data_IF_955252010985
#
_entry.id   IF_955252010985
#
_cell.length_a   1.000
_cell.length_b   1.000
_cell.length_c   1.000
_cell.angle_alpha   90.00
_cell.angle_beta   90.00
_cell.angle_gamma   90.00
#
_symmetry.space_group_name_H-M   'P 1'
#
loop_
_entity.id
_entity.type
_entity.pdbx_description
1 polymer ?
#
# COMPACT_ATOMS: atom_id res chain seq x y z
N UNK A 1 -8.93 -49.17 -6.08
CA UNK A 1 -8.24 -48.05 -4.94
C UNK A 1 -7.13 -47.11 -5.69
N UNK A 2 -6.51 -47.34 -7.02
CA UNK A 2 -5.76 -46.30 -7.74
C UNK A 2 -6.38 -45.54 -8.83
N UNK A 3 -7.71 -45.94 -8.89
CA UNK A 3 -8.11 -45.11 -9.99
C UNK A 3 -8.92 -43.99 -9.52
N UNK A 4 -9.06 -43.94 -8.14
CA UNK A 4 -9.80 -42.76 -7.28
C UNK A 4 -8.64 -41.54 -7.26
N UNK A 5 -7.06 -42.12 -7.03
CA UNK A 5 -6.16 -41.05 -6.58
C UNK A 5 -6.16 -40.15 -7.89
N UNK A 6 -6.23 -40.87 -9.28
CA UNK A 6 -5.97 -40.41 -10.23
C UNK A 6 -6.60 -39.09 -10.48
N UNK A 7 -8.23 -39.37 -10.41
CA UNK A 7 -9.16 -38.05 -10.43
C UNK A 7 -9.53 -37.01 -9.55
N UNK A 8 -8.22 -37.25 -8.50
CA UNK A 8 -8.22 -35.78 -7.34
C UNK A 8 -6.49 -34.96 -8.13
N UNK A 9 -5.92 -35.48 -8.80
CA UNK A 9 -4.70 -34.82 -9.36
C UNK A 9 -5.12 -33.96 -10.47
N UNK A 10 -6.07 -34.72 -11.51
CA UNK A 10 -6.81 -34.01 -12.53
C UNK A 10 -6.76 -32.21 -12.22
N UNK A 11 -7.25 -32.02 -11.49
CA UNK A 11 -7.66 -30.54 -11.35
C UNK A 11 -6.74 -29.26 -11.21
N UNK A 12 -5.98 -30.11 -9.94
CA UNK A 12 -4.70 -29.38 -9.39
C UNK A 12 -3.27 -29.18 -10.41
N UNK A 13 -3.60 -30.21 -11.34
CA UNK A 13 -2.37 -30.38 -12.43
C UNK A 13 -2.52 -28.80 -13.70
N UNK A 14 -4.34 -28.81 -14.15
CA UNK A 14 -4.80 -27.95 -14.58
C UNK A 14 -4.52 -26.72 -14.08
N UNK A 15 -4.84 -26.33 -13.14
CA UNK A 15 -4.43 -25.24 -12.58
C UNK A 15 -2.89 -24.61 -12.66
N UNK A 16 -2.02 -25.65 -11.87
CA UNK A 16 -0.71 -25.22 -11.93
C UNK A 16 0.58 -25.15 -13.46
N UNK A 17 -0.56 -25.97 -14.59
CA UNK A 17 -0.51 -25.62 -15.75
C UNK A 17 -1.02 -24.19 -16.76
N UNK A 18 -1.74 -24.06 -16.35
CA UNK A 18 -2.88 -23.14 -16.17
C UNK A 18 -2.07 -21.71 -16.39
N UNK A 19 -1.13 -21.90 -14.90
CA UNK A 19 -0.58 -20.75 -14.14
C UNK A 19 0.83 -20.11 -15.08
N UNK A 20 1.62 -21.80 -15.16
CA UNK A 20 2.75 -21.54 -15.38
C UNK A 20 2.47 -20.92 -17.61
N UNK A 21 1.68 -21.09 -17.89
CA UNK A 21 1.34 -20.86 -19.67
C UNK A 21 0.82 -19.07 -19.73
N UNK A 22 0.39 -18.68 -18.68
CA UNK A 22 0.03 -16.93 -18.39
C UNK A 22 1.47 -16.49 -18.53
N UNK A 23 2.39 -16.46 -17.36
CA UNK A 23 3.16 -16.13 -17.14
C UNK A 23 4.63 -15.52 -18.53
N UNK A 24 4.23 -16.66 -19.71
CA UNK A 24 4.74 -16.54 -20.45
C UNK A 24 4.09 -16.04 -21.98
N UNK A 25 2.93 -15.48 -21.63
CA UNK A 25 2.19 -14.70 -22.93
C UNK A 25 2.69 -13.63 -23.45
N UNK A 26 3.96 -12.53 -22.96
CA UNK A 26 4.62 -11.58 -23.62
C UNK A 26 5.48 -12.05 -24.53
N UNK A 27 5.96 -13.35 -24.44
CA UNK A 27 6.95 -13.68 -25.03
C UNK A 27 6.25 -14.60 -26.25
N UNK A 28 5.88 -15.55 -25.68
CA UNK A 28 4.44 -16.73 -26.57
C UNK A 28 3.78 -16.08 -27.38
N UNK A 29 3.21 -14.55 -27.20
CA UNK A 29 2.39 -13.67 -28.30
C UNK A 29 3.05 -13.80 -29.28
N UNK A 30 4.37 -13.25 -29.53
CA UNK A 30 5.21 -13.17 -30.55
C UNK A 30 5.68 -14.31 -31.55
N UNK A 31 5.48 -15.50 -30.81
CA UNK A 31 6.00 -16.74 -31.11
C UNK A 31 4.37 -17.33 -31.62
N UNK A 32 3.49 -17.23 -30.91
CA UNK A 32 2.04 -17.60 -31.35
C UNK A 32 1.46 -17.41 -32.80
N UNK A 33 1.94 -15.38 -32.82
CA UNK A 33 1.46 -15.32 -34.48
C UNK A 33 2.13 -15.96 -35.43
N UNK A 34 2.76 -17.15 -35.07
CA UNK A 34 3.11 -17.52 -36.62
C UNK A 34 1.86 -18.47 -37.22
N UNK A 35 0.75 -18.37 -37.14
CA UNK A 35 -0.01 -18.61 -37.94
C UNK A 35 -1.44 -18.01 -38.47
N UNK A 36 -1.09 -16.45 -38.17
CA UNK A 36 -1.91 -15.54 -38.49
C UNK A 36 -1.09 -14.50 -39.51
N UNK A 37 -1.73 -14.48 -40.36
CA UNK A 37 -0.83 -13.29 -41.73
C UNK A 37 -0.05 -12.16 -41.06
N UNK A 38 1.63 -12.14 -40.74
CA UNK A 38 1.89 -10.91 -40.49
C UNK A 38 1.99 -10.02 -41.61
N UNK A 39 1.71 -9.06 -41.45
CA UNK A 39 1.70 -7.81 -42.58
C UNK A 39 3.30 -8.26 -43.72
N UNK A 40 3.17 -8.08 -44.83
CA UNK A 40 3.94 -8.23 -45.80
C UNK A 40 5.26 -7.41 -45.18
N UNK A 41 5.01 -6.10 -44.41
CA UNK A 41 6.53 -5.43 -44.17
C UNK A 41 7.03 -6.29 -42.96
N UNK A 42 6.31 -6.67 -41.93
CA UNK A 42 6.56 -7.36 -40.67
C UNK A 42 7.47 -8.68 -41.24
N UNK A 43 6.55 -9.69 -42.38
CA UNK A 43 7.40 -10.65 -42.65
C UNK A 43 8.70 -10.59 -43.42
N UNK A 44 8.76 -9.31 -44.46
CA UNK A 44 10.22 -8.90 -44.54
C UNK A 44 11.08 -8.69 -43.30
N UNK A 45 10.63 -7.69 -42.20
CA UNK A 45 11.44 -7.51 -41.59
C UNK A 45 11.90 -8.90 -40.95
N UNK A 46 11.08 -9.85 -40.48
CA UNK A 46 11.58 -10.75 -40.11
C UNK A 46 12.51 -11.54 -40.65
N UNK A 47 11.94 -11.41 -41.95
CA UNK A 47 13.38 -12.51 -43.29
C UNK A 47 14.78 -12.00 -43.34
N UNK A 48 14.39 -10.00 -42.85
CA UNK A 48 15.84 -9.78 -42.95
C UNK A 48 16.62 -9.87 -41.75
N UNK A 49 15.99 -10.44 -40.63
CA UNK A 49 16.72 -10.22 -39.46
C UNK A 49 17.35 -11.82 -39.35
N UNK A 50 16.54 -12.99 -40.09
CA UNK A 50 16.84 -13.95 -39.77
C UNK A 50 18.18 -14.42 -40.83
N UNK A 51 17.76 -13.54 -42.05
CA UNK A 51 19.11 -13.48 -42.97
C UNK A 51 20.49 -13.34 -42.45
N UNK A 52 20.16 -11.68 -41.94
CA UNK A 52 21.25 -10.98 -41.63
C UNK A 52 21.81 -12.10 -40.13
N UNK A 53 21.54 -12.63 -39.23
CA UNK A 53 21.55 -13.70 -38.30
C UNK A 53 22.62 -14.75 -38.65
N UNK A 54 22.48 -15.52 -39.80
CA UNK A 54 22.58 -16.07 -40.43
C UNK A 54 23.83 -16.03 -40.93
N UNK A 55 23.98 -15.39 -41.93
CA UNK A 55 25.39 -14.17 -42.93
C UNK A 55 26.24 -14.03 -41.14
N UNK A 56 25.59 -13.20 -40.17
CA UNK A 56 26.49 -12.95 -39.07
C UNK A 56 27.32 -14.25 -38.71
N UNK A 57 26.69 -14.99 -38.36
CA UNK A 57 26.84 -16.35 -37.68
C UNK A 57 28.30 -16.73 -38.46
N UNK A 58 27.97 -16.34 -39.92
CA UNK A 58 28.94 -17.33 -40.79
C UNK A 58 30.11 -16.46 -40.99
N UNK A 59 30.15 -15.12 -40.74
CA UNK A 59 30.92 -13.53 -40.97
C UNK A 59 31.86 -13.91 -39.42
N UNK A 60 31.16 -14.30 -38.31
CA UNK A 60 32.09 -14.28 -36.86
C UNK A 60 31.90 -12.93 -36.44
N UNK A 61 30.79 -12.07 -36.82
CA UNK A 61 30.92 -10.53 -36.69
C UNK A 61 29.67 -9.91 -37.68
N UNK A 62 30.00 -8.66 -37.96
CA UNK A 62 28.88 -7.77 -38.41
C UNK A 62 29.30 -8.03 -40.20
N UNK A 63 28.02 -8.17 -40.52
CA UNK A 63 27.92 -9.04 -41.77
C UNK A 63 28.02 -7.54 -43.26
N UNK A 64 28.62 -7.73 -43.98
CA UNK A 64 29.51 -6.66 -44.77
C UNK A 64 30.30 -5.00 -44.35
N UNK A 65 31.10 -5.71 -43.38
CA UNK A 65 31.61 -4.96 -42.93
C UNK A 65 33.12 -4.83 -44.08
N UNK A 66 32.87 -3.48 -44.50
CA UNK A 66 33.85 -3.01 -45.56
C UNK A 66 34.92 -2.76 -45.10
N UNK A 67 36.18 -2.90 -45.40
CA UNK A 67 37.31 -2.44 -45.08
C UNK A 67 38.07 -0.82 -44.25
N UNK A 68 36.90 0.15 -44.50
CA UNK A 68 36.57 1.40 -43.92
C UNK A 68 36.34 0.81 -42.50
N UNK A 69 35.26 -0.05 -42.67
CA UNK A 69 34.87 0.22 -40.80
C UNK A 69 35.76 -0.57 -40.40
N UNK A 70 36.44 -1.84 -40.49
CA UNK A 70 37.42 -2.63 -39.86
C UNK A 70 38.71 -1.46 -39.30
N UNK A 71 38.96 -0.26 -40.25
CA UNK A 71 39.76 0.58 -40.17
C UNK A 71 39.27 1.67 -39.07
N UNK A 72 37.88 2.01 -39.29
CA UNK A 72 37.70 3.16 -38.59
C UNK A 72 37.64 2.12 -36.64
N UNK A 73 37.31 0.62 -36.99
CA UNK A 73 36.98 0.37 -35.46
C UNK A 73 38.35 -0.05 -34.82
N UNK A 74 39.67 -0.11 -35.62
CA UNK A 74 41.05 0.17 -34.97
C UNK A 74 41.11 1.29 -34.86
N UNK A 75 41.23 2.59 -35.66
CA UNK A 75 41.24 3.90 -35.21
C UNK A 75 41.07 3.66 -33.90
N UNK A 76 39.49 4.21 -33.40
CA UNK A 76 38.86 4.21 -32.25
C UNK A 76 39.86 3.49 -31.27
N UNK A 77 39.61 2.31 -31.57
CA UNK A 77 40.72 0.92 -30.43
C UNK A 77 41.87 1.64 -29.96
N UNK A 78 42.77 2.20 -30.80
CA UNK A 78 43.41 2.71 -31.12
C UNK A 78 44.26 4.13 -30.09
N UNK A 79 42.88 5.22 -30.20
CA UNK A 79 42.53 6.09 -29.58
C UNK A 79 42.24 5.74 -28.17
N UNK A 80 41.25 5.39 -27.91
CA UNK A 80 40.88 4.59 -26.55
C UNK A 80 42.05 3.97 -25.66
N UNK A 81 43.06 3.12 -26.27
CA UNK A 81 44.71 2.38 -25.97
C UNK A 81 45.45 3.67 -25.48
N UNK A 82 45.44 5.01 -26.29
CA UNK A 82 46.09 6.02 -26.03
C UNK A 82 45.61 6.51 -24.45
N UNK A 83 44.47 6.60 -24.31
CA UNK A 83 43.72 7.69 -23.34
C UNK A 83 43.17 6.71 -22.01
N UNK A 84 43.34 5.55 -22.55
CA UNK A 84 42.38 4.98 -21.33
C UNK A 84 44.02 3.69 -20.57
N UNK A 85 44.92 3.14 -21.25
CA UNK A 85 46.39 2.36 -21.35
C UNK A 85 45.86 0.85 -21.39
N UNK A 86 46.09 0.28 -20.61
CA UNK A 86 46.78 -1.70 -21.26
C UNK A 86 45.01 -2.12 -20.74
N UNK A 87 44.39 -3.23 -21.29
CA UNK A 87 43.77 -4.11 -21.06
C UNK A 87 42.96 -4.25 -22.62
N UNK A 88 42.20 -6.02 -22.14
CA UNK A 88 41.44 -5.80 -23.53
C UNK A 88 40.07 -5.20 -23.58
N UNK A 89 40.27 -3.98 -23.89
CA UNK A 89 38.93 -2.89 -24.22
C UNK A 89 37.59 -3.66 -24.84
N UNK A 90 37.81 -5.03 -25.41
CA UNK A 90 36.31 -5.48 -25.66
C UNK A 90 36.13 -6.22 -25.29
N UNK A 91 36.79 -6.54 -23.90
CA UNK A 91 35.90 -7.05 -22.65
C UNK A 91 35.60 -6.24 -21.57
N UNK A 92 34.19 -6.28 -20.72
CA UNK A 92 34.07 -5.25 -19.83
C UNK A 92 34.58 -6.14 -18.49
N UNK A 93 35.34 -5.47 -17.96
CA UNK A 93 36.47 -5.50 -16.51
C UNK A 93 35.43 -6.48 -15.47
N UNK A 94 36.13 -7.09 -15.09
CA UNK A 94 35.89 -8.13 -13.97
C UNK A 94 36.39 -7.70 -12.45
N UNK A 95 35.17 -6.89 -11.93
CA UNK A 95 35.24 -6.18 -10.76
C UNK A 95 35.09 -7.61 -9.66
N UNK A 96 36.35 -7.34 -8.45
CA UNK A 96 36.10 -8.02 -7.64
C UNK A 96 36.76 -6.86 -6.26
N UNK A 97 35.08 -6.85 -5.56
CA UNK A 97 35.07 -6.56 -4.40
C UNK A 97 35.33 -7.67 -3.02
N UNK A 98 36.57 -7.34 -2.93
CA UNK A 98 36.77 -7.48 -1.81
C UNK A 98 36.29 -6.92 -0.77
N UNK A 99 34.95 -7.20 0.39
CA UNK A 99 35.03 -6.55 1.35
C UNK A 99 33.45 -6.74 1.91
N UNK A 100 32.81 -7.77 1.97
CA UNK A 100 31.38 -8.12 1.83
C UNK A 100 30.63 -9.05 2.75
N UNK A 101 32.41 -9.68 3.94
CA UNK A 101 31.77 -10.63 4.50
C UNK A 101 30.30 -10.25 5.65
N UNK A 102 28.94 -10.31 5.09
CA UNK A 102 28.29 -10.08 6.37
C UNK A 102 27.99 -11.36 6.92
N UNK A 103 28.48 -11.25 8.25
CA UNK A 103 27.96 -12.25 9.41
C UNK A 103 26.68 -12.16 10.09
N UNK A 104 25.83 -13.11 8.87
CA UNK A 104 24.34 -14.05 9.08
C UNK A 104 23.91 -13.76 8.28
N UNK A 105 23.56 -14.78 7.35
CA UNK A 105 23.03 -15.41 6.42
C UNK A 105 21.67 -16.15 7.07
N UNK A 106 20.76 -15.07 7.63
CA UNK A 106 19.43 -15.49 7.19
C UNK A 106 18.95 -14.86 6.02
N UNK A 107 18.43 -15.29 5.00
CA UNK A 107 18.21 -14.49 3.66
C UNK A 107 17.42 -13.61 4.32
N UNK A 108 17.55 -12.12 4.18
CA UNK A 108 16.69 -11.24 4.50
C UNK A 108 15.35 -11.06 3.85
N UNK A 109 14.27 -11.61 3.55
CA UNK A 109 13.48 -11.40 2.56
C UNK A 109 12.85 -10.51 2.03
N UNK A 110 12.38 -10.36 1.19
CA UNK A 110 12.62 -8.97 0.12
C UNK A 110 11.04 -8.81 0.93
N UNK A 111 11.34 -6.94 0.00
CA UNK A 111 9.45 -6.02 0.91
C UNK A 111 8.56 -6.98 0.28
N UNK A 112 8.50 -7.25 -0.72
CA UNK A 112 7.27 -7.90 -1.85
C UNK A 112 7.17 -9.76 -0.91
N UNK A 113 8.20 -10.66 -0.77
CA UNK A 113 8.30 -11.51 0.01
C UNK A 113 7.19 -11.12 1.59
N UNK A 114 7.50 -10.29 2.48
CA UNK A 114 7.18 -9.90 3.47
C UNK A 114 5.82 -9.32 3.51
N UNK A 115 5.29 -8.40 2.35
CA UNK A 115 4.01 -8.25 2.19
C UNK A 115 3.43 -9.27 1.82
N UNK A 116 3.36 -10.21 0.98
CA UNK A 116 2.76 -11.54 0.55
C UNK A 116 2.88 -12.34 1.32
N UNK A 117 3.87 -12.69 2.95
CA UNK A 117 3.32 -13.39 3.91
C UNK A 117 2.56 -12.74 4.93
N UNK A 118 2.68 -11.50 5.08
CA UNK A 118 1.70 -11.07 5.54
C UNK A 118 -0.11 -11.26 5.60
N UNK A 119 -0.43 -11.13 4.00
CA UNK A 119 -1.02 -11.27 3.31
C UNK A 119 -1.64 -12.39 3.47
N UNK A 120 -1.17 -13.48 3.21
CA UNK A 120 -1.45 -15.04 3.42
C UNK A 120 -1.75 -15.55 4.57
N UNK A 121 -1.10 -15.29 5.82
CA UNK A 121 -1.38 -15.16 6.68
C UNK A 121 -2.94 -14.49 7.43
N UNK A 122 -3.21 -13.17 6.94
CA UNK A 122 -4.33 -12.64 7.40
C UNK A 122 -5.16 -13.56 6.35
N UNK A 123 -4.98 -14.18 5.12
CA UNK A 123 -6.23 -14.80 4.57
C UNK A 123 -6.44 -15.83 5.42
N UNK A 124 -5.17 -16.52 5.85
CA UNK A 124 -5.77 -17.93 5.87
C UNK A 124 -6.57 -17.63 7.56
N UNK A 125 -5.97 -16.82 8.55
CA UNK A 125 -6.56 -16.33 9.62
C UNK A 125 -7.98 -16.28 9.66
N UNK A 126 -8.40 -15.06 8.74
CA UNK A 126 -9.75 -14.70 8.33
C UNK A 126 -10.37 -16.30 8.17
N UNK A 127 -9.90 -16.70 6.82
CA UNK A 127 -10.73 -17.98 6.88
C UNK A 127 -10.84 -19.10 7.53
N UNK A 128 -9.84 -19.22 8.93
CA UNK A 128 -9.94 -19.80 9.92
C UNK A 128 -11.37 -19.47 10.63
N UNK A 129 -11.49 -18.18 11.15
CA UNK A 129 -12.44 -17.83 11.95
C UNK A 129 -13.99 -17.86 11.05
N UNK A 130 -14.02 -17.65 10.08
CA UNK A 130 -15.00 -17.37 8.97
C UNK A 130 -15.39 -19.09 9.20
N UNK A 131 -14.71 -20.20 9.26
CA UNK A 131 -14.41 -21.86 9.26
C UNK A 131 -15.28 -22.37 10.44
N UNK A 132 -15.07 -21.68 11.80
CA UNK A 132 -15.93 -21.36 13.33
C UNK A 132 -17.16 -21.36 13.17
N UNK A 133 -17.99 -20.72 12.04
CA UNK A 133 -19.33 -20.31 11.73
C UNK A 133 -20.21 -21.08 10.89
N UNK A 134 -20.17 -22.29 10.72
CA UNK A 134 -20.64 -22.94 9.44
C UNK A 134 -21.55 -22.90 8.88
N UNK A 135 -22.70 -22.72 10.44
CA UNK A 135 -24.37 -22.68 9.88
C UNK A 135 -24.58 -20.96 10.00
N UNK A 136 -25.47 -20.91 9.07
CA UNK A 136 -25.77 -19.37 8.82
C UNK A 136 -26.63 -19.39 10.34
N UNK A 137 -26.71 -18.57 11.31
CA UNK A 137 -27.81 -17.85 12.15
C UNK A 137 -27.66 -16.42 11.65
N UNK A 138 -29.20 -16.26 11.71
CA UNK A 138 -30.14 -15.00 11.24
C UNK A 138 -29.79 -14.09 13.01
N UNK A 139 -30.11 -12.67 12.50
CA UNK A 139 -29.57 -11.71 13.95
C UNK A 139 -30.58 -10.77 13.14
N UNK A 140 -30.92 -9.98 14.10
CA UNK A 140 -32.25 -9.03 13.88
C UNK A 140 -30.85 -7.81 14.34
N UNK A 141 -30.80 -6.74 13.00
CA UNK A 141 -30.24 -5.50 13.13
C UNK A 141 -31.45 -4.31 13.01
N UNK A 142 -31.48 -3.39 13.92
CA UNK A 142 -32.30 -2.41 13.94
C UNK A 142 -31.72 -1.14 13.89
N UNK A 143 -31.87 -0.06 12.97
CA UNK A 143 -31.90 1.27 12.34
C UNK A 143 -32.28 2.45 13.56
N UNK A 144 -31.28 2.55 14.33
CA UNK A 144 -32.02 3.60 15.18
C UNK A 144 -31.04 5.17 14.68
N UNK A 145 -31.93 6.25 14.43
CA UNK A 145 -31.48 7.46 13.41
C UNK A 145 -32.29 8.57 13.08
N UNK A 146 -32.00 9.29 12.92
CA UNK A 146 -32.62 10.44 12.21
C UNK A 146 -34.27 9.77 11.08
N UNK A 147 -32.73 9.04 9.81
CA UNK A 147 -33.33 8.70 8.43
C UNK A 147 -34.03 7.10 8.92
N UNK A 148 -35.06 6.67 8.35
CA UNK A 148 -35.70 5.61 8.46
C UNK A 148 -35.71 4.58 9.59
N UNK A 149 -36.02 5.76 11.28
CA UNK A 149 -36.30 5.60 12.02
C UNK A 149 -37.32 4.04 11.97
N UNK A 150 -36.81 2.66 13.08
CA UNK A 150 -37.62 1.47 13.52
C UNK A 150 -37.26 0.33 12.32
N UNK A 151 -36.72 1.02 10.99
CA UNK A 151 -36.07 -0.35 9.99
C UNK A 151 -35.18 -1.58 10.76
N UNK A 152 -36.07 -2.44 10.35
CA UNK A 152 -35.87 -3.89 11.04
C UNK A 152 -35.05 -4.69 9.66
N UNK A 153 -33.50 -5.45 9.71
CA UNK A 153 -32.75 -6.04 9.32
C UNK A 153 -32.31 -6.93 9.70
N UNK A 154 -32.80 -8.44 7.95
CA UNK A 154 -32.51 -9.74 9.04
C UNK A 154 -31.22 -10.36 8.17
N UNK A 155 -30.19 -10.12 8.79
CA UNK A 155 -28.76 -10.67 8.62
C UNK A 155 -28.23 -11.71 8.99
N UNK A 156 -27.18 -11.73 8.43
CA UNK A 156 -26.30 -13.35 8.72
C UNK A 156 -25.39 -12.75 9.46
N UNK A 157 -25.48 -13.64 11.12
CA UNK A 157 -24.23 -13.50 11.95
C UNK A 157 -22.86 -13.89 11.69
N UNK A 158 -22.27 -13.12 12.06
CA UNK A 158 -20.62 -13.52 11.65
C UNK A 158 -20.55 -13.90 10.28
N UNK A 159 -20.95 -12.87 9.34
CA UNK A 159 -20.84 -12.43 7.75
C UNK A 159 -21.42 -11.44 7.60
N UNK A 160 -22.45 -11.18 8.04
CA UNK A 160 -22.98 -9.33 7.52
C UNK A 160 -22.52 -7.98 8.09
N UNK A 161 -21.74 -7.14 7.59
CA UNK A 161 -21.23 -5.93 8.23
C UNK A 161 -22.23 -4.72 8.51
N UNK A 162 -21.78 -3.88 9.08
CA UNK A 162 -22.74 -2.40 8.68
C UNK A 162 -22.78 -1.91 7.70
N UNK A 163 -21.82 -1.88 6.70
CA UNK A 163 -21.70 -1.80 5.21
C UNK A 163 -22.79 -2.69 4.43
N UNK A 164 -23.12 -4.30 5.18
CA UNK A 164 -24.37 -4.78 4.51
C UNK A 164 -25.30 -4.22 4.58
N UNK A 165 -25.90 -3.50 5.66
CA UNK A 165 -27.29 -3.14 6.42
C UNK A 165 -27.34 -1.85 5.68
N UNK A 166 -26.12 -0.95 5.01
CA UNK A 166 -26.20 0.21 4.31
C UNK A 166 -27.19 -0.04 2.99
N UNK A 167 -26.70 -1.16 2.17
CA UNK A 167 -26.97 -1.27 0.97
C UNK A 167 -28.17 -1.91 0.95
N UNK A 168 -28.69 -2.48 2.05
CA UNK A 168 -30.25 -2.33 1.55
C UNK A 168 -31.12 -1.56 2.29
N UNK A 169 -30.84 0.23 2.51
CA UNK A 169 -30.96 1.13 3.01
C UNK A 169 -31.06 1.90 1.07
N UNK A 170 -30.05 1.94 0.77
CA UNK A 170 -29.60 3.22 -0.37
C UNK A 170 -28.15 2.94 -0.62
N UNK A 171 -28.02 3.42 -1.90
CA UNK A 171 -26.51 3.90 -2.67
C UNK A 171 -26.11 4.87 -2.19
N UNK A 172 -26.69 6.15 -1.60
CA UNK A 172 -26.58 6.90 0.04
C UNK A 172 -26.09 6.66 0.85
N UNK A 173 -26.49 5.91 1.68
CA UNK A 173 -26.00 5.30 2.40
C UNK A 173 -24.63 4.13 2.44
N UNK A 174 -24.51 3.70 1.61
CA UNK A 174 -23.32 2.95 0.76
C UNK A 174 -22.20 3.66 0.81
N UNK A 175 -23.03 5.22 0.31
CA UNK A 175 -21.16 6.04 0.01
C UNK A 175 -21.26 7.36 0.95
N UNK A 176 -22.09 6.88 1.95
CA UNK A 176 -21.46 8.57 2.89
C UNK A 176 -21.62 7.91 4.51
N UNK A 177 -22.16 6.87 4.43
CA UNK A 177 -21.92 6.10 6.34
C UNK A 177 -20.33 5.56 6.22
N UNK A 178 -19.55 6.46 7.07
CA UNK A 178 -17.90 6.17 7.21
C UNK A 178 -17.84 5.61 8.24
N UNK A 179 -18.07 5.31 9.83
CA UNK A 179 -18.49 4.14 10.32
C UNK A 179 -20.14 4.21 11.17
N UNK A 180 -20.17 2.75 11.91
CA UNK A 180 -21.79 2.66 12.64
C UNK A 180 -21.01 2.56 13.88
N UNK A 181 -22.35 2.99 14.84
CA UNK A 181 -22.49 3.02 16.12
C UNK A 181 -23.08 1.56 16.29
N UNK A 182 -23.02 0.53 16.67
CA UNK A 182 -23.74 -0.53 17.43
C UNK A 182 -23.69 -0.65 18.56
N UNK A 183 -25.21 -0.84 19.08
CA UNK A 183 -25.49 -0.72 20.58
C UNK A 183 -24.47 0.47 21.14
N UNK A 184 -24.31 1.73 20.85
CA UNK A 184 -23.91 2.73 21.24
C UNK A 184 -22.34 2.54 21.41
N UNK A 185 -21.60 1.64 20.63
CA UNK A 185 -19.97 1.68 20.37
C UNK A 185 -19.56 2.24 18.88
N UNK A 186 -18.67 2.83 18.80
CA UNK A 186 -17.91 2.82 17.36
C UNK A 186 -17.48 1.78 16.80
N UNK A 187 -17.97 1.41 15.31
CA UNK A 187 -17.85 0.03 14.63
C UNK A 187 -17.43 0.27 13.01
N UNK A 188 -16.39 -0.64 13.08
CA UNK A 188 -15.90 -0.14 11.00
C UNK A 188 -17.10 -0.60 10.42
N UNK A 189 -16.94 -0.13 9.20
CA UNK A 189 -18.46 -0.66 8.24
C UNK A 189 -18.19 -2.22 7.68
N UNK A 190 -16.77 -2.28 7.67
CA UNK A 190 -16.52 -3.74 7.55
C UNK A 190 -16.03 -4.73 8.40
N UNK A 191 -16.39 -4.48 9.46
CA UNK A 191 -16.20 -5.61 11.00
C UNK A 191 -17.74 -6.32 10.68
N UNK A 192 -18.03 -7.33 11.10
CA UNK A 192 -18.58 -8.46 11.25
C UNK A 192 -19.43 -8.15 12.37
N UNK A 193 -20.98 -8.43 12.52
CA UNK A 193 -21.40 -8.16 13.22
C UNK A 193 -22.04 -10.02 13.63
N UNK A 194 -21.94 -10.04 15.32
CA UNK A 194 -21.93 -11.13 16.01
C UNK A 194 -23.36 -10.92 16.84
N UNK A 195 -24.38 -10.62 17.25
CA UNK A 195 -25.26 -10.17 17.48
C UNK A 195 -26.40 -9.61 17.28
N UNK A 196 -27.59 -9.71 17.60
CA UNK A 196 -28.87 -8.65 17.01
C UNK A 196 -28.53 -7.52 17.64
N UNK A 197 -28.59 -6.48 17.35
CA UNK A 197 -28.00 -5.30 17.72
C UNK A 197 -28.71 -4.07 16.80
N UNK A 198 -28.77 -2.74 17.96
CA UNK A 198 -28.86 -1.55 16.95
C UNK A 198 -27.91 -0.76 16.55
N UNK A 199 -28.25 -0.51 15.23
CA UNK A 199 -27.29 0.09 13.89
C UNK A 199 -27.86 1.49 14.17
N UNK A 200 -26.39 2.93 14.18
CA UNK A 200 -26.95 4.14 13.59
C UNK A 200 -25.49 4.19 12.80
N UNK A 201 -25.59 5.37 11.78
CA UNK A 201 -24.69 5.28 10.62
C UNK A 201 -24.08 6.75 11.16
N UNK A 202 -23.06 6.89 11.18
CA UNK A 202 -21.91 8.35 11.10
C UNK A 202 -21.61 8.59 9.68
N UNK A 203 -21.61 10.05 9.70
CA UNK A 203 -21.36 10.70 8.48
C UNK A 203 -20.36 11.83 8.81
N UNK A 204 -19.36 12.84 7.65
CA UNK A 204 -19.17 13.80 7.83
C UNK A 204 -19.64 14.94 8.24
N UNK A 205 -20.81 14.99 8.21
CA UNK A 205 -21.96 15.90 8.07
C UNK A 205 -22.65 15.89 9.77
N UNK A 206 -22.73 15.23 9.94
CA UNK A 206 -23.53 15.20 11.88
C UNK A 206 -22.93 16.49 12.47
N UNK A 207 -23.81 16.33 13.49
CA UNK A 207 -23.14 17.27 14.21
C UNK A 207 -21.96 17.08 15.07
N UNK A 208 -21.78 15.41 15.68
CA UNK A 208 -20.58 15.89 16.35
C UNK A 208 -20.14 14.53 15.46
N UNK A 209 -19.26 14.69 14.43
CA UNK A 209 -18.41 14.07 13.76
C UNK A 209 -16.67 13.60 14.29
N UNK A 210 -16.82 13.90 15.65
CA UNK A 210 -15.67 13.45 16.52
C UNK A 210 -14.47 12.52 15.87
N UNK A 211 -15.24 11.02 15.93
CA UNK A 211 -15.02 9.37 15.89
C UNK A 211 -14.46 9.80 14.68
N UNK A 212 -15.83 9.95 13.41
CA UNK A 212 -15.59 10.08 11.91
C UNK A 212 -14.45 10.63 11.61
N UNK A 213 -13.88 11.53 12.17
CA UNK A 213 -12.47 12.61 11.82
C UNK A 213 -11.61 11.83 11.89
N UNK A 214 -10.98 11.01 13.70
CA UNK A 214 -10.56 10.06 14.11
C UNK A 214 -10.28 8.98 13.13
N UNK A 215 -11.26 8.57 12.96
CA UNK A 215 -10.60 6.90 12.18
C UNK A 215 -10.40 7.45 10.69
N UNK A 216 -10.98 9.06 9.96
CA UNK A 216 -10.45 9.46 8.75
C UNK A 216 -8.79 9.46 9.17
N UNK A 217 -8.43 9.76 9.83
CA UNK A 217 -7.03 10.92 9.80
C UNK A 217 -6.08 9.12 10.91
N UNK A 218 -6.65 8.29 11.14
CA UNK A 218 -5.74 7.25 10.99
C UNK A 218 -5.71 6.43 9.99
N UNK A 219 -6.70 6.62 9.15
CA UNK A 219 -6.90 5.49 7.32
C UNK A 219 -5.87 6.58 6.82
N UNK A 220 -5.56 8.00 6.73
CA UNK A 220 -4.68 8.23 6.15
C UNK A 220 -3.63 7.89 6.07
N UNK A 221 -3.17 8.20 7.66
CA UNK A 221 -2.02 7.86 8.17
C UNK A 221 -1.37 6.36 7.33
N UNK A 222 -2.11 5.71 7.63
CA UNK A 222 -1.98 4.22 7.27
C UNK A 222 -1.72 4.32 5.52
N UNK A 223 -2.24 4.62 4.87
CA UNK A 223 -2.11 4.82 3.65
C UNK A 223 -1.06 5.47 3.36
N UNK A 224 -0.57 6.33 4.24
CA UNK A 224 1.08 7.19 4.17
C UNK A 224 1.97 6.10 4.58
N UNK A 225 1.77 5.34 5.46
CA UNK A 225 2.79 4.01 5.84
C UNK A 225 2.45 3.24 4.83
N UNK A 226 1.92 2.60 4.12
CA UNK A 226 1.97 1.86 3.15
C UNK A 226 2.63 1.98 1.65
N UNK A 227 2.60 3.53 1.66
CA UNK A 227 3.55 4.25 0.60
C UNK A 227 4.80 4.47 0.80
N UNK A 228 5.08 4.75 2.00
CA UNK A 228 6.96 5.14 2.72
C UNK A 228 7.72 3.52 3.10
N UNK A 229 6.56 2.37 3.04
CA UNK A 229 7.18 1.11 3.17
C UNK A 229 7.29 0.52 1.80
N UNK A 230 7.23 1.07 0.56
CA UNK A 230 7.31 0.74 -0.97
C UNK A 230 8.14 1.61 -1.56
N UNK A 231 7.65 2.86 -1.03
CA UNK A 231 8.71 3.98 -2.16
C UNK A 231 10.25 4.15 -2.13
N UNK A 232 10.95 3.34 -1.30
CA UNK A 232 12.43 2.74 -0.98
C UNK A 232 12.91 1.96 -1.84
N UNK A 233 13.82 2.00 -2.51
CA UNK A 233 14.84 1.07 -3.20
C UNK A 233 14.87 0.09 -2.24
N UNK A 234 15.48 -1.13 -2.47
CA UNK A 234 15.10 -2.49 -2.02
C UNK A 234 16.16 -2.64 -0.67
N UNK A 235 17.45 -2.02 -1.20
CA UNK A 235 19.04 -1.42 -0.31
C UNK A 235 19.00 -1.19 0.81
N UNK A 236 17.46 -0.29 0.92
CA UNK A 236 17.49 0.93 2.27
C UNK A 236 16.44 0.15 2.76
N UNK A 237 16.51 -0.37 4.27
CA UNK A 237 15.38 -0.68 5.09
C UNK A 237 14.59 0.29 5.69
N UNK A 238 13.66 -0.14 5.44
CA UNK A 238 12.06 0.80 6.18
C UNK A 238 11.36 0.50 7.06
N UNK A 239 11.47 0.73 8.41
CA UNK A 239 10.82 0.21 9.60
C UNK A 239 10.04 1.43 9.73
N UNK A 240 8.50 0.71 9.39
CA UNK A 240 7.51 1.28 10.00
C UNK A 240 7.06 1.43 11.57
N UNK A 241 7.20 2.56 12.84
CA UNK A 241 6.85 2.47 14.08
C UNK A 241 5.02 2.59 13.96
N UNK A 242 4.88 3.90 14.78
CA UNK A 242 3.99 4.43 14.82
C UNK A 242 2.97 5.03 14.31
N UNK A 243 1.63 5.29 14.08
CA UNK A 243 1.24 6.52 13.90
C UNK A 243 0.67 7.23 15.39
N UNK A 244 1.13 8.02 15.33
CA UNK A 244 0.73 8.99 16.70
C UNK A 244 -0.57 9.21 16.85
N UNK A 245 -1.58 9.30 17.56
CA UNK A 245 -3.02 9.86 17.52
C UNK A 245 -2.77 11.31 17.77
N UNK A 246 -2.60 11.99 16.63
CA UNK A 246 -2.80 13.58 16.99
C UNK A 246 -4.22 13.81 16.65
N UNK A 247 -4.80 15.11 17.37
CA UNK A 247 -5.94 15.41 17.71
C UNK A 247 -6.22 16.24 16.14
N UNK A 248 -7.59 15.86 15.60
CA UNK A 248 -7.69 16.50 13.99
C UNK A 248 -7.24 18.49 14.20
N UNK A 249 -7.37 18.95 15.22
CA UNK A 249 -7.22 20.80 14.85
C UNK A 249 -5.64 21.11 15.04
N UNK A 250 -4.70 19.53 15.09
CA UNK A 250 -3.27 20.15 14.31
C UNK A 250 -3.14 20.42 13.28
N UNK A 251 -3.99 19.81 12.15
CA UNK A 251 -4.27 20.04 10.94
C UNK A 251 -3.00 18.98 10.18
N UNK A 252 -1.96 18.23 10.55
CA UNK A 252 -1.84 17.06 10.42
C UNK A 252 -1.79 15.68 10.90
N UNK A 253 -2.29 14.85 9.70
CA UNK A 253 -1.90 13.44 10.33
C UNK A 253 -0.52 12.68 10.49
N UNK A 254 -0.09 12.21 11.24
CA UNK A 254 1.71 11.56 11.38
C UNK A 254 2.04 10.38 11.33
N UNK A 255 2.59 9.86 10.48
CA UNK A 255 3.23 8.37 10.65
C UNK A 255 4.89 8.57 10.68
N UNK A 256 5.31 7.22 11.80
CA UNK A 256 6.83 7.48 12.08
C UNK A 256 7.54 6.39 12.01
N UNK A 257 8.43 6.64 11.55
CA UNK A 257 9.26 5.78 10.58
C UNK A 257 10.68 5.71 10.54
N UNK A 258 11.27 5.14 10.95
CA UNK A 258 12.61 4.62 10.98
C UNK A 258 13.44 3.98 9.35
N UNK A 259 14.51 4.93 8.76
CA UNK A 259 15.23 4.72 7.71
C UNK A 259 16.31 3.94 7.96
N UNK A 260 16.99 3.52 6.66
CA UNK A 260 18.43 2.92 7.04
C UNK A 260 19.32 4.17 7.62
N UNK A 261 20.09 3.97 7.84
CA UNK A 261 21.42 4.75 8.45
C UNK A 261 21.84 5.33 7.17
N UNK A 262 21.87 5.10 6.09
CA UNK A 262 22.38 5.61 5.10
C UNK A 262 21.37 6.89 4.20
N UNK A 263 20.95 7.19 4.94
CA UNK A 263 19.89 7.72 4.76
C UNK A 263 19.71 9.05 5.98
N UNK A 264 20.30 9.05 7.04
CA UNK A 264 20.38 10.10 8.29
C UNK A 264 20.80 11.50 8.41
N UNK A 265 21.44 11.42 6.66
CA UNK A 265 21.55 13.00 6.23
C UNK A 265 20.35 13.53 5.11
N UNK A 266 19.87 12.81 4.96
CA UNK A 266 18.50 13.06 3.95
C UNK A 266 17.00 13.35 4.71
N UNK A 267 17.29 14.66 4.17
CA UNK A 267 16.36 15.60 4.90
C UNK A 267 15.18 16.20 3.61
N UNK A 268 14.21 16.01 3.20
CA UNK A 268 13.37 16.24 2.17
C UNK A 268 12.64 17.39 2.44
N UNK A 269 12.55 17.68 3.46
CA UNK A 269 11.70 19.04 4.06
C UNK A 269 13.08 20.38 4.06
N UNK A 270 14.52 20.14 3.36
CA UNK A 270 15.14 21.38 3.95
C UNK A 270 15.54 21.32 2.41
N UNK A 271 15.11 21.12 0.99
CA UNK A 271 15.14 20.87 -0.49
C UNK A 271 14.47 21.45 -0.89
N UNK A 272 13.97 22.32 -0.70
CA UNK A 272 12.67 23.31 -0.61
C UNK A 272 11.03 23.06 -1.28
N UNK A 273 10.48 23.76 -0.52
CA UNK A 273 8.56 22.84 -0.81
C UNK A 273 8.20 22.12 -2.07
N UNK A 274 8.97 22.26 -2.63
CA UNK A 274 8.75 21.93 -4.11
C UNK A 274 9.96 20.26 -4.29
N UNK A 275 10.23 19.69 -2.74
CA UNK A 275 10.84 18.50 -3.41
C UNK A 275 9.92 17.22 -4.39
N UNK A 276 10.56 17.23 -5.02
CA UNK A 276 9.83 16.04 -5.96
C UNK A 276 10.09 14.41 -5.22
N UNK A 277 10.52 14.34 -4.23
CA UNK A 277 10.00 12.93 -3.68
C UNK A 277 8.75 13.30 -2.89
N UNK A 278 8.33 13.75 -2.23
CA UNK A 278 7.12 14.45 -1.22
C UNK A 278 6.19 14.20 -2.40
N UNK A 279 6.23 14.85 -3.76
CA UNK A 279 5.27 15.14 -4.79
C UNK A 279 5.11 13.27 -5.58
N UNK A 280 6.42 12.52 -5.49
CA UNK A 280 6.12 11.34 -5.89
C UNK A 280 5.76 10.48 -4.98
N UNK A 281 5.74 10.47 -3.43
CA UNK A 281 4.71 9.52 -1.99
C UNK A 281 3.61 10.40 -2.38
N UNK A 282 3.29 11.26 -2.59
CA UNK A 282 1.42 12.10 -2.63
C UNK A 282 0.85 11.32 -3.70
N UNK A 283 1.69 11.13 -5.06
CA UNK A 283 1.01 10.68 -6.29
C UNK A 283 0.56 9.07 -6.36
N UNK A 284 1.86 8.31 -5.57
CA UNK A 284 1.62 7.02 -4.89
C UNK A 284 0.12 6.88 -4.20
N UNK A 285 0.35 7.87 -3.18
CA UNK A 285 -1.26 7.21 -2.63
C UNK A 285 -2.28 7.63 -3.11
N UNK A 286 -2.37 8.96 -4.24
CA UNK A 286 -3.00 8.86 -5.25
C UNK A 286 -3.52 7.84 -6.04
N UNK A 287 -2.94 7.30 -6.26
CA UNK A 287 -3.00 6.00 -6.95
C UNK A 287 -3.18 5.01 -5.99
N UNK A 288 -3.21 4.58 -5.24
CA UNK A 288 -4.22 3.96 -4.14
C UNK A 288 -5.67 4.02 -3.99
N UNK A 289 -5.41 5.77 -3.90
CA UNK A 289 -7.00 6.15 -4.15
C UNK A 289 -7.72 6.16 -4.95
N UNK A 290 -7.21 5.68 -6.48
CA UNK A 290 -8.09 5.08 -7.48
C UNK A 290 -8.60 3.78 -7.75
N UNK A 291 -8.19 3.24 -6.80
CA UNK A 291 -8.38 1.75 -6.62
C UNK A 291 -9.53 1.50 -5.53
N UNK A 292 -10.10 2.16 -4.99
CA UNK A 292 -10.76 2.41 -4.07
C UNK A 292 -10.76 0.81 -3.50
N UNK A 293 -10.29 0.78 -2.59
CA UNK A 293 -9.61 -0.24 -1.98
C UNK A 293 -10.49 -0.59 -0.30
N UNK A 294 -10.85 -1.67 0.31
CA UNK A 294 -11.55 -1.49 1.18
C UNK A 294 -10.47 -1.82 2.41
N UNK A 295 -10.87 -1.34 3.38
CA UNK A 295 -10.33 -1.22 5.08
C UNK A 295 -10.84 -2.58 5.63
N UNK A 296 -10.28 -3.49 5.45
CA UNK A 296 -10.78 -4.85 6.31
C UNK A 296 -10.25 -5.20 7.63
N UNK A 297 -10.78 -4.89 8.58
CA UNK A 297 -10.07 -5.42 9.80
C UNK A 297 -9.83 -7.14 10.29
N UNK A 298 -9.41 -7.03 11.11
CA UNK A 298 -9.37 -8.64 11.76
C UNK A 298 -8.91 -8.60 13.22
N UNK A 299 -9.00 -9.40 14.08
CA UNK A 299 -9.00 -9.58 15.41
C UNK A 299 -8.19 -11.03 15.46
N UNK A 300 -6.86 -10.60 16.03
CA UNK A 300 -6.17 -11.79 16.02
C UNK A 300 -5.76 -12.02 17.78
N UNK A 301 -5.02 -12.92 17.74
CA UNK A 301 -4.49 -13.55 18.66
C UNK A 301 -3.06 -12.94 18.87
N UNK A 302 -2.47 -12.49 19.68
CA UNK A 302 -1.54 -11.80 19.52
C UNK A 302 -0.09 -12.93 18.92
N UNK A 303 -0.24 -14.29 19.28
CA UNK A 303 0.46 -15.35 18.75
C UNK A 303 0.39 -15.24 17.04
N UNK A 304 -0.78 -14.46 16.29
CA UNK A 304 -0.47 -14.81 14.98
C UNK A 304 0.09 -13.34 14.70
N UNK A 305 -0.49 -12.19 15.31
CA UNK A 305 0.03 -11.06 14.77
C UNK A 305 1.99 -10.61 15.13
N UNK A 306 2.16 -11.64 15.85
CA UNK A 306 4.01 -11.94 16.51
C UNK A 306 4.16 -12.53 14.63
N UNK A 307 3.70 -13.52 14.69
CA UNK A 307 4.01 -13.88 13.44
C UNK A 307 4.16 -13.57 11.94
N UNK A 308 3.03 -12.58 11.74
CA UNK A 308 2.76 -11.38 10.88
C UNK A 308 3.84 -10.43 10.81
N UNK A 309 4.54 -10.30 12.04
CA UNK A 309 5.80 -9.06 11.91
C UNK A 309 6.47 -9.66 12.59
N UNK A 310 7.22 -10.67 11.80
CA UNK A 310 8.65 -11.37 12.74
C UNK A 310 9.72 -11.27 12.17
N UNK A 311 9.63 -10.19 11.39
CA UNK A 311 10.79 -9.36 11.14
C UNK A 311 11.02 -7.82 11.48
N UNK A 312 9.74 -7.24 12.06
CA UNK A 312 9.79 -6.22 12.97
C UNK A 312 9.80 -6.01 14.23
N UNK A 313 10.55 -5.66 14.96
CA UNK A 313 11.09 -5.82 16.17
C UNK A 313 10.47 -4.78 17.14
N UNK A 314 10.07 -3.79 16.41
CA UNK A 314 9.73 -2.52 16.59
C UNK A 314 7.93 -2.76 16.48
N UNK A 315 7.21 -3.54 15.83
CA UNK A 315 6.22 -4.08 16.07
C UNK A 315 5.89 -5.51 16.57
N UNK A 316 6.62 -6.00 17.17
CA UNK A 316 6.68 -6.86 17.67
C UNK A 316 6.20 -6.33 19.07
N UNK A 317 7.30 -5.21 19.65
CA UNK A 317 6.74 -4.89 20.94
C UNK A 317 5.31 -4.09 21.21
N UNK A 318 5.21 -3.75 19.94
CA UNK A 318 3.62 -2.83 19.68
C UNK A 318 2.69 -4.19 19.84
N UNK A 319 2.90 -5.33 19.18
CA UNK A 319 1.70 -6.36 19.53
C UNK A 319 1.74 -6.62 21.11
N UNK A 320 2.80 -6.82 21.49
CA UNK A 320 3.02 -7.24 22.85
C UNK A 320 2.21 -6.01 24.16
N UNK A 321 3.15 -5.14 23.67
CA UNK A 321 2.00 -3.49 24.48
C UNK A 321 0.46 -3.72 23.93
N UNK A 322 -0.21 -3.92 22.94
CA UNK A 322 -1.57 -3.68 22.51
C UNK A 322 -2.47 -4.82 23.11
N UNK A 323 -1.65 -6.30 23.14
CA UNK A 323 -2.12 -7.17 23.50
C UNK A 323 -2.39 -6.90 25.48
N UNK A 324 -1.55 -6.62 26.00
CA UNK A 324 -1.60 -6.30 27.19
C UNK A 324 -2.55 -4.97 27.84
N UNK A 325 -3.22 -4.44 27.47
CA UNK A 325 -3.51 -3.13 27.03
C UNK A 325 -5.30 -3.46 26.54
N UNK A 326 -5.54 -4.38 26.03
CA UNK A 326 -6.48 -4.98 25.48
C UNK A 326 -7.53 -5.86 26.45
N UNK A 327 -8.45 -5.55 26.65
CA UNK A 327 -9.48 -6.45 27.95
C UNK A 327 -9.24 -8.22 27.44
N UNK A 328 -9.45 -8.34 25.93
CA UNK A 328 -9.44 -9.61 25.39
C UNK A 328 -8.14 -10.29 25.26
N UNK A 329 -7.32 -9.96 25.49
CA UNK A 329 -6.09 -10.03 25.05
C UNK A 329 -5.51 -9.99 23.33
N UNK A 330 -6.42 -9.41 22.28
CA UNK A 330 -6.35 -9.54 21.49
C UNK A 330 -5.72 -8.43 20.76
N UNK A 331 -5.41 -8.72 19.69
CA UNK A 331 -5.01 -7.23 18.68
C UNK A 331 -5.51 -7.16 17.34
N UNK A 332 -6.08 -5.75 16.81
CA UNK A 332 -6.45 -5.69 15.54
C UNK A 332 -5.49 -5.30 14.99
N UNK A 333 -5.56 -6.02 13.51
CA UNK A 333 -4.69 -5.61 12.63
C UNK A 333 -5.50 -5.60 11.64
N UNK A 334 -5.09 -4.68 10.24
CA UNK A 334 -5.95 -4.01 9.41
C UNK A 334 -4.86 -4.13 7.86
N UNK A 335 -5.99 -5.15 7.07
CA UNK A 335 -5.50 -4.65 5.64
C UNK A 335 -5.93 -3.76 4.75
N UNK A 336 -5.32 -3.41 3.87
CA UNK A 336 -5.82 -2.27 2.61
C UNK A 336 -4.90 -2.60 1.69
N UNK A 337 -6.16 -3.57 1.17
CA UNK A 337 -4.89 -4.19 -0.31
C UNK A 337 -3.87 -4.58 0.00
N UNK A 338 -2.86 -4.88 -0.15
CA UNK A 338 -1.80 -5.42 -0.22
C UNK A 338 -0.90 -5.30 1.38
N UNK A 339 -1.31 -4.34 1.26
CA UNK A 339 -0.66 -3.78 3.24
C UNK A 339 -1.31 -3.91 4.40
N UNK A 340 -0.77 -4.74 5.52
CA UNK A 340 -1.02 -5.15 6.83
C UNK A 340 -0.22 -4.52 7.95
N UNK A 341 -1.29 -4.02 8.69
CA UNK A 341 -0.65 -2.89 9.68
C UNK A 341 -1.51 -2.90 10.75
N UNK A 342 -0.60 -2.82 12.01
CA UNK A 342 -1.52 -2.71 13.49
C UNK A 342 -2.63 -1.08 14.10
N UNK A 343 -3.76 -1.57 14.41
CA UNK A 343 -3.71 -0.19 14.87
C UNK A 343 -5.51 -0.26 16.09
N UNK A 344 -5.27 0.54 16.84
CA UNK A 344 -5.92 0.41 18.00
C UNK A 344 -7.49 0.86 17.73
N UNK A 345 -8.15 1.67 16.75
CA UNK A 345 -9.30 2.38 16.51
C UNK A 345 -10.04 1.98 15.31
N UNK A 346 -10.95 2.29 14.72
CA UNK A 346 -11.82 2.20 13.54
C UNK A 346 -11.24 2.88 12.48
N UNK A 347 -11.30 2.50 10.85
CA UNK A 347 -10.74 2.96 10.01
C UNK A 347 -11.74 3.29 9.44
N UNK A 348 -11.87 4.04 8.08
CA UNK A 348 -13.16 4.29 7.04
C UNK A 348 -13.30 3.36 6.33
N UNK A 349 -14.38 3.00 5.76
CA UNK A 349 -14.43 1.70 4.78
C UNK A 349 -13.74 1.65 3.72
N UNK A 350 -13.79 2.55 2.66
CA UNK A 350 -12.73 2.55 1.40
C UNK A 350 -11.79 3.22 1.40
N UNK A 351 -10.78 3.65 0.69
CA UNK A 351 -9.43 4.59 0.34
C UNK A 351 -10.19 5.62 -0.68
N UNK A 352 -11.63 5.73 -1.35
CA UNK A 352 -11.88 6.17 -2.37
C UNK A 352 -12.96 7.24 -1.82
N UNK A 353 -13.23 7.22 -0.51
CA UNK A 353 -13.85 8.40 0.73
C UNK A 353 -12.34 9.27 0.64
N UNK A 354 -11.19 9.13 0.68
CA UNK A 354 -10.12 10.65 0.75
C UNK A 354 -10.03 10.99 -0.67
N UNK A 355 -10.23 12.25 -1.34
CA UNK A 355 -10.29 12.96 -1.77
C UNK A 355 -8.94 13.63 -2.73
N UNK A 356 -8.79 14.56 -1.40
CA UNK A 356 -7.50 15.73 -1.83
C UNK A 356 -6.51 14.80 -0.75
N UNK A 357 -5.21 15.10 -1.10
CA UNK A 357 -4.30 13.99 0.08
C UNK A 357 -2.77 14.89 -0.61
N UNK A 358 -2.05 15.19 0.30
CA UNK A 358 -0.65 15.64 0.25
C UNK A 358 0.00 14.92 1.38
N UNK A 359 1.30 14.68 0.98
CA UNK A 359 2.48 14.25 2.20
C UNK A 359 3.31 15.64 2.10
N UNK A 360 3.53 16.33 2.87
CA UNK A 360 3.85 17.77 3.47
C UNK A 360 4.67 17.74 3.66
N UNK A 361 5.40 16.91 4.81
CA UNK A 361 6.89 17.34 5.13
C UNK A 361 6.99 16.47 5.69
N UNK A 362 8.98 15.69 6.15
CA UNK A 362 8.82 14.86 7.20
C UNK A 362 10.42 15.85 7.70
N UNK A 363 9.62 15.13 9.26
CA UNK A 363 10.45 15.89 10.20
C UNK A 363 11.61 14.67 11.11
N UNK A 364 12.95 15.23 11.56
CA UNK A 364 13.57 14.64 12.01
C UNK A 364 13.50 14.59 13.47
N UNK A 365 12.82 13.67 14.06
CA UNK A 365 13.07 13.67 15.65
C UNK A 365 13.71 13.17 16.14
N UNK A 366 14.71 12.90 15.59
CA UNK A 366 16.74 12.48 16.75
C UNK A 366 16.27 10.87 17.13
N UNK A 367 17.36 10.40 17.72
CA UNK A 367 17.76 8.86 17.83
C UNK A 367 16.53 8.55 18.86
N UNK A 368 15.98 7.34 18.73
CA UNK A 368 14.93 6.59 19.04
C UNK A 368 15.06 4.89 19.59
N UNK A 369 14.84 4.17 20.40
CA UNK A 369 15.00 3.26 20.73
C UNK A 369 15.60 2.06 19.71
N UNK A 370 14.81 2.38 17.97
CA UNK A 370 14.98 1.40 16.77
C UNK A 370 15.82 2.15 15.94
N UNK A 371 16.35 3.55 16.09
CA UNK A 371 16.93 4.30 15.48
C UNK A 371 16.51 5.44 14.67
N UNK A 372 17.20 6.42 14.15
CA UNK A 372 17.07 7.82 14.16
C UNK A 372 15.09 7.95 13.69
N UNK A 373 14.49 8.72 14.02
CA UNK A 373 12.53 8.50 13.97
C UNK A 373 12.72 9.74 13.03
N UNK A 374 12.02 9.60 11.93
CA UNK A 374 11.30 10.65 11.16
C UNK A 374 9.89 10.72 11.35
N UNK A 375 9.46 11.80 11.07
CA UNK A 375 8.07 11.85 11.30
C UNK A 375 7.44 12.41 9.72
N UNK A 376 6.62 11.75 8.93
CA UNK A 376 6.13 12.07 7.52
C UNK A 376 4.56 12.84 7.90
N UNK A 377 4.53 14.12 8.12
CA UNK A 377 2.87 15.02 7.96
C UNK A 377 2.42 14.67 6.92
N UNK A 378 0.69 14.37 6.91
CA UNK A 378 0.12 14.91 5.44
C UNK A 378 -0.85 15.69 5.76
N UNK A 379 -1.83 16.02 5.12
CA UNK A 379 -3.08 16.41 5.44
C UNK A 379 -4.14 16.17 4.16
N UNK A 380 -5.31 15.75 4.48
CA UNK A 380 -5.88 14.93 3.44
C UNK A 380 -7.49 15.21 3.73
N UNK A 381 -8.36 15.56 2.74
CA UNK A 381 -9.84 16.43 2.79
C UNK A 381 -10.97 14.86 2.21
N UNK A 382 -11.86 14.29 2.83
CA UNK A 382 -12.65 13.44 2.42
C UNK A 382 -13.52 14.24 0.85
N UNK A 383 -14.11 13.36 0.41
CA UNK A 383 -14.87 13.45 -0.65
C UNK A 383 -16.04 14.49 -0.19
N UNK A 384 -16.65 14.20 0.94
CA UNK A 384 -17.98 14.99 1.25
C UNK A 384 -17.68 17.01 1.76
N UNK A 385 -16.09 16.77 1.84
CA UNK A 385 -15.81 18.09 2.30
C UNK A 385 -14.90 19.02 1.81
N UNK A 386 -14.87 18.46 -0.28
CA UNK A 386 -13.92 19.23 -0.93
C UNK A 386 -14.12 20.64 -0.80
N UNK A 387 -12.84 21.20 -1.13
CA UNK A 387 -12.93 22.43 -1.50
C UNK A 387 -12.23 22.93 -2.53
N UNK A 388 -12.64 24.07 -3.10
CA UNK A 388 -12.54 24.54 -4.43
C UNK A 388 -10.90 24.98 -4.68
N UNK A 389 -10.39 25.71 -3.61
CA UNK A 389 -9.23 26.15 -4.05
C UNK A 389 -7.90 25.56 -2.32
N UNK A 390 -7.11 24.39 -2.97
CA UNK A 390 -6.59 24.01 -1.97
C UNK A 390 -5.25 25.36 -2.10
N UNK A 391 -5.20 26.68 -1.23
CA UNK A 391 -4.25 27.29 -1.39
C UNK A 391 -2.73 27.15 -1.03
N UNK A 392 -2.00 27.24 -1.31
CA UNK A 392 -0.29 27.38 -0.55
C UNK A 392 -0.30 27.73 0.68
N UNK A 393 -1.24 28.44 1.17
CA UNK A 393 -1.59 29.23 2.52
C UNK A 393 -2.49 28.09 3.65
N UNK A 394 -3.22 27.66 3.00
CA UNK A 394 -3.85 26.07 3.68
C UNK A 394 -2.29 24.76 3.81
N UNK A 395 -1.49 24.57 3.10
CA UNK A 395 -0.22 24.37 2.96
C UNK A 395 0.49 24.35 4.19
N UNK A 396 0.73 26.44 4.60
CA UNK A 396 1.64 26.80 5.13
C UNK A 396 1.52 26.62 6.66
N UNK A 397 0.23 26.44 7.14
CA UNK A 397 -0.19 26.69 8.52
C UNK A 397 -0.11 24.92 8.82
N UNK A 398 -0.33 24.39 8.10
CA UNK A 398 0.47 22.90 8.53
C UNK A 398 1.80 22.57 9.29
N UNK A 399 2.40 22.99 8.77
CA UNK A 399 3.95 22.84 8.44
C UNK A 399 4.52 23.06 9.65
N UNK A 400 4.11 24.84 10.45
CA UNK A 400 4.58 25.56 11.24
C UNK A 400 4.12 25.36 12.59
N UNK A 401 2.92 24.49 12.48
CA UNK A 401 1.87 24.29 13.70
C UNK A 401 2.85 23.01 14.62
N UNK A 402 3.55 22.24 14.33
CA UNK A 402 4.19 21.21 15.59
C UNK A 402 5.50 21.90 15.67
N UNK A 403 6.09 22.83 15.41
CA UNK A 403 7.42 23.14 16.26
C UNK A 403 7.10 24.45 16.89
N UNK A 404 5.72 24.82 17.45
CA UNK A 404 5.12 25.23 18.43
C UNK A 404 3.84 24.79 18.55
N UNK A 405 3.65 24.10 20.15
CA UNK A 405 2.72 23.54 20.65
C UNK A 405 2.04 25.00 21.47
N UNK A 406 1.71 25.79 20.64
CA UNK A 406 1.55 26.99 21.81
C UNK A 406 0.52 28.15 20.68
N UNK A 407 -0.31 27.79 19.23
CA UNK A 407 -0.95 28.60 18.78
C UNK A 407 -1.93 27.18 18.32
N UNK A 408 -3.22 27.14 18.54
CA UNK A 408 -4.38 26.40 18.00
C UNK A 408 -4.90 27.74 17.14
N UNK A 409 -5.51 26.98 16.13
CA UNK A 409 -6.56 27.58 15.51
C UNK A 409 -6.58 28.07 13.73
N UNK A 410 -5.74 27.95 12.95
CA UNK A 410 -6.31 28.28 11.58
C UNK A 410 -7.00 27.15 10.27
N UNK A 411 -6.56 25.67 10.25
CA UNK A 411 -6.97 24.91 9.49
C UNK A 411 -8.22 24.65 9.53
N UNK A 412 -8.91 24.60 10.57
CA UNK A 412 -10.19 24.55 10.54
C UNK A 412 -11.10 25.60 10.29
N UNK A 413 -10.59 26.59 10.67
CA UNK A 413 -12.05 27.59 10.97
C UNK A 413 -11.66 28.49 9.62
N UNK A 414 -10.67 28.37 8.78
CA UNK A 414 -10.52 28.61 7.36
C UNK A 414 -11.67 27.60 6.63
N UNK A 415 -12.44 26.37 6.68
CA UNK A 415 -13.41 25.66 6.07
C UNK A 415 -14.50 25.58 7.15
N UNK A 416 -14.72 26.38 7.98
CA UNK A 416 -16.27 26.66 8.07
C UNK A 416 -16.86 27.23 6.72
N UNK A 417 -17.52 26.82 5.92
CA UNK A 417 -18.12 27.38 5.30
C UNK A 417 -18.87 28.91 5.94
N UNK A 418 -18.52 29.97 4.85
CA UNK A 418 -19.45 30.93 4.97
C UNK A 418 -21.08 30.76 4.56
N UNK A 419 -21.36 30.04 5.56
CA UNK A 419 -22.39 30.43 6.05
C UNK A 419 -23.52 31.60 5.04
N UNK A 420 -23.58 31.95 4.32
CA UNK A 420 -24.09 32.54 3.57
C UNK A 420 -26.01 32.59 3.62
N UNK A 421 -26.38 33.14 5.12
CA UNK A 421 -27.98 32.60 4.58
C UNK A 421 -28.47 33.66 3.62
N UNK A 422 -29.04 32.97 2.59
CA UNK A 422 -29.84 34.14 2.33
C UNK A 422 -31.11 34.60 3.30
#
# INVERSE_FOLDING_TARGET
MILQHLSQLYPLLRAAVSLQLRRNLGLTAVAFNKAKELDPVQKLFVEKLREYTTKSKSAGGVVDAGPEYQRNVNDELTKLQRLYGGGDLTKFPDFKFVGFASSSSASRLSSVELQRLRNDLFTREKARQQSLTPRIEKIEVKLVGKTHPGTLFVMNKGLSTPYSCARHLSEWHSKNSILALVNGEVWDMHCLLTQSCEIQFLTFKDEDPEEVNKAYWRSCAMLMGQVLESAFKEEFSVELLQSPEVPVLSGAFCYDVVLDSHLDSWNPSKASRTDENLRALTRAVHSLLHQDLPFEPLEVQPKVALEMFQHSKCKQAQVEEKAAHSPQGTVRVYRCGDFVDLSDGPHIPRTGFCSQFEITAAHSLGPGPWGQVRRFQGLSLPRQLQVRHWTDEDRRGTVDNLDSYHNQSIVFLSLQPQIRMP
#
